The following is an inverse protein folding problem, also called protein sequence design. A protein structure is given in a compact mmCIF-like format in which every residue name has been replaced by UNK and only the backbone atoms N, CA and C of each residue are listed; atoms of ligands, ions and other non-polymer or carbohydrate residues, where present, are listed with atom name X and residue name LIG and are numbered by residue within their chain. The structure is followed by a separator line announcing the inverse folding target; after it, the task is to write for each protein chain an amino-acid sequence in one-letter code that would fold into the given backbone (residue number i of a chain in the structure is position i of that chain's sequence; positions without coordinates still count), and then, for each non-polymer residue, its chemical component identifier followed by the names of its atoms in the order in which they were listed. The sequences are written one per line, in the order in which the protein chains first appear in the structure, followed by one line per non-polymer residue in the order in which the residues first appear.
data_IF_713771460212
#
_entry.id   IF_713771460212
#
_cell.length_a   1.000
_cell.length_b   1.000
_cell.length_c   1.000
_cell.angle_alpha   90.00
_cell.angle_beta   90.00
_cell.angle_gamma   90.00
#
_symmetry.space_group_name_H-M   'P 1'
#
loop_
_entity.id
_entity.type
_entity.pdbx_description
1 polymer ?
#
# COMPACT_ATOMS: atom_id res chain seq x y z
N UNK A 1 0.39 11.26 -9.15
CA UNK A 1 -0.51 10.39 -9.52
C UNK A 1 -0.51 8.97 -8.87
N UNK A 2 -0.56 8.33 -7.76
CA UNK A 2 -0.91 6.65 -7.89
C UNK A 2 -2.20 6.04 -8.15
N UNK A 3 -1.96 5.32 -9.02
CA UNK A 3 -3.14 4.27 -9.30
C UNK A 3 -3.32 3.14 -8.36
N UNK A 4 -4.11 2.42 -7.81
CA UNK A 4 -4.48 1.40 -7.02
C UNK A 4 -4.26 0.66 -7.78
N UNK A 5 -4.46 0.22 -9.22
CA UNK A 5 -3.90 -0.99 -9.91
C UNK A 5 -2.23 -1.73 -9.47
N UNK A 6 -1.65 -0.15 -10.05
CA UNK A 6 -0.14 -0.31 -10.00
C UNK A 6 0.33 -0.98 -8.79
N UNK A 7 -0.18 -0.48 -7.32
CA UNK A 7 -0.16 -0.82 -6.36
C UNK A 7 -0.50 -2.49 -5.98
N UNK A 8 -1.48 -2.52 -6.32
CA UNK A 8 -2.26 -4.35 -6.22
C UNK A 8 -0.89 -4.75 -7.02
N UNK A 9 -0.78 -4.87 -8.49
CA UNK A 9 0.18 -5.34 -9.23
C UNK A 9 1.65 -5.70 -8.38
N UNK A 10 1.75 -4.76 -8.08
CA UNK A 10 2.85 -4.52 -7.28
C UNK A 10 3.19 -5.66 -5.81
N UNK A 11 2.28 -5.41 -5.23
CA UNK A 11 1.63 -6.41 -3.96
C UNK A 11 1.74 -7.58 -4.08
N UNK A 12 0.94 -8.12 -5.33
CA UNK A 12 0.83 -9.05 -5.43
C UNK A 12 1.81 -10.29 -6.03
N UNK A 13 2.84 -9.43 -6.67
CA UNK A 13 4.39 -9.60 -7.03
C UNK A 13 4.91 -9.71 -6.21
N UNK A 14 4.89 -9.21 -4.90
CA UNK A 14 5.76 -9.31 -3.35
C UNK A 14 4.88 -10.46 -2.43
N UNK A 15 3.54 -11.02 -2.65
CA UNK A 15 2.85 -11.77 -1.98
C UNK A 15 2.97 -13.33 -3.10
N UNK A 16 3.44 -13.37 -3.97
CA UNK A 16 3.58 -14.39 -5.07
C UNK A 16 2.17 -14.53 -5.21
N UNK A 17 1.16 -13.67 -5.56
CA UNK A 17 -0.25 -13.80 -5.46
C UNK A 17 -0.71 -13.27 -6.85
N UNK A 18 -0.28 -13.50 -7.86
CA UNK A 18 -0.42 -13.37 -9.38
C UNK A 18 -1.31 -14.29 -10.60
N UNK A 19 -1.61 -15.56 -10.02
CA UNK A 19 -2.61 -16.36 -10.74
C UNK A 19 -4.38 -15.58 -10.32
N UNK A 20 -4.79 -15.42 -11.04
CA UNK A 20 -6.23 -14.53 -11.17
C UNK A 20 -7.31 -15.83 -11.03
N UNK A 21 -6.90 -17.12 -11.07
CA UNK A 21 -7.87 -17.92 -10.99
C UNK A 21 -7.81 -18.50 -9.71
N UNK A 22 -7.17 -17.89 -9.33
CA UNK A 22 -6.60 -19.08 -7.27
C UNK A 22 -6.01 -17.81 -6.76
N UNK A 23 -6.31 -16.32 -6.38
CA UNK A 23 -6.09 -15.44 -5.48
C UNK A 23 -6.21 -15.80 -4.41
N UNK A 24 -4.95 -15.89 -3.30
CA UNK A 24 -5.08 -16.13 -2.22
C UNK A 24 -5.49 -15.05 -1.27
N UNK A 25 -5.23 -13.69 -1.59
CA UNK A 25 -6.16 -12.40 -0.84
C UNK A 25 -6.96 -11.61 -2.11
N UNK A 26 -7.99 -11.90 -2.60
CA UNK A 26 -8.89 -10.97 -2.73
C UNK A 26 -8.55 -9.28 -3.09
N UNK A 27 -9.69 -9.09 -4.18
CA UNK A 27 -9.11 -7.67 -4.28
C UNK A 27 -9.63 -6.81 -3.17
N UNK A 28 -10.84 -6.81 -2.79
CA UNK A 28 -11.48 -6.58 -1.68
C UNK A 28 -10.45 -6.18 -0.12
N UNK A 29 -10.22 -7.70 -0.15
CA UNK A 29 -9.10 -7.57 1.07
C UNK A 29 -7.86 -6.92 1.17
N UNK A 30 -7.09 -6.72 -0.12
CA UNK A 30 -5.68 -6.08 -0.46
C UNK A 30 -6.27 -4.62 -0.21
N UNK A 31 -7.16 -4.33 -1.03
CA UNK A 31 -7.53 -2.84 -1.03
C UNK A 31 -7.79 -2.26 0.60
N UNK A 32 -8.51 -2.95 1.49
CA UNK A 32 -8.16 -3.05 3.05
C UNK A 32 -6.83 -2.70 3.25
N UNK A 33 -5.77 -3.51 3.22
CA UNK A 33 -4.40 -3.28 3.47
C UNK A 33 -3.75 -2.33 2.73
N UNK A 34 -4.31 -2.02 1.51
CA UNK A 34 -3.67 -0.96 0.87
C UNK A 34 -4.27 0.45 1.08
N UNK A 35 -5.18 0.91 1.92
CA UNK A 35 -5.78 1.66 2.42
C UNK A 35 -4.73 2.20 3.82
N UNK A 36 -4.72 0.93 4.77
CA UNK A 36 -4.19 1.04 5.63
C UNK A 36 -2.53 1.32 5.57
N UNK A 37 -1.93 0.70 4.46
CA UNK A 37 -0.89 1.02 4.34
C UNK A 37 -0.62 2.89 3.86
N UNK A 38 -1.77 3.03 3.27
CA UNK A 38 -1.72 4.66 3.49
C UNK A 38 -1.80 5.79 4.02
N UNK A 39 -2.64 4.90 5.43
CA UNK A 39 -2.72 5.72 6.65
C UNK A 39 -1.48 5.80 7.49
N UNK A 40 -0.56 4.37 7.43
CA UNK A 40 0.90 4.80 7.97
C UNK A 40 1.71 5.57 7.21
N UNK A 41 1.55 5.25 5.80
CA UNK A 41 2.58 6.56 4.96
C UNK A 41 2.60 7.76 5.21
N UNK A 42 0.86 8.35 5.71
CA UNK A 42 0.61 9.47 6.03
C UNK A 42 1.01 10.01 7.60
N UNK A 43 1.32 8.82 7.85
CA UNK A 43 1.69 8.68 9.25
C UNK A 43 3.03 9.08 9.66
N UNK A 44 4.08 8.75 8.87
CA UNK A 44 5.11 9.16 8.69
C UNK A 44 5.45 10.04 7.86
N UNK A 45 4.90 10.65 6.79
CA UNK A 45 5.33 11.68 6.18
C UNK A 45 4.07 12.76 6.11
N UNK A 46 3.73 13.57 7.16
CA UNK A 46 2.69 14.40 7.38
C UNK A 46 2.56 15.47 6.34
N UNK A 47 4.46 15.71 5.92
CA UNK A 47 4.03 16.52 4.76
C UNK A 47 3.49 16.83 3.59
N UNK A 48 3.46 15.19 2.94
CA UNK A 48 2.87 15.75 2.01
C UNK A 48 1.14 16.02 1.64
N UNK A 49 0.77 15.48 2.94
CA UNK A 49 -0.90 15.68 3.40
C UNK A 49 -1.07 17.47 2.51
N UNK A 50 -0.07 18.32 2.38
CA UNK A 50 -0.02 19.58 1.53
C UNK A 50 -0.30 19.32 -0.03
N UNK A 51 -1.32 19.47 -0.22
CA UNK A 51 -0.98 19.26 -2.20
C UNK A 51 -0.26 20.54 -2.35
N UNK A 52 0.18 20.10 -3.75
CA UNK A 52 0.51 21.23 -4.74
C UNK A 52 0.17 22.41 -5.21
N UNK A 53 -1.11 22.40 -4.56
CA UNK A 53 -1.80 23.67 -4.66
C UNK A 53 -1.75 24.67 -3.42
N UNK A 54 -0.91 24.02 -2.03
CA UNK A 54 -0.75 24.41 -0.91
C UNK A 54 -2.08 23.92 0.18
N UNK A 55 -3.09 23.76 -0.37
CA UNK A 55 -4.46 23.03 0.79
C UNK A 55 -3.86 21.92 0.50
N UNK A 56 -4.74 21.26 2.65
CA UNK A 56 -5.01 20.28 2.73
C UNK A 56 -5.28 18.99 2.01
N UNK A 57 -4.86 17.95 2.32
CA UNK A 57 -5.74 17.09 1.36
C UNK A 57 -6.83 16.32 2.23
N UNK A 58 -8.00 16.07 1.88
CA UNK A 58 -9.03 16.08 2.63
C UNK A 58 -9.41 14.11 2.74
N UNK A 59 -10.30 13.31 3.36
CA UNK A 59 -9.95 12.05 3.74
C UNK A 59 -10.37 11.32 2.33
N UNK A 60 -11.27 11.65 1.42
CA UNK A 60 -11.25 11.13 0.19
C UNK A 60 -10.56 10.85 -0.35
N UNK A 61 -9.38 12.09 -0.12
CA UNK A 61 -8.30 12.38 -1.36
C UNK A 61 -6.95 11.18 -0.97
N UNK A 62 -7.43 11.01 0.24
CA UNK A 62 -6.52 10.52 0.93
C UNK A 62 -6.09 8.71 0.74
N UNK A 63 -7.50 8.35 0.40
CA UNK A 63 -7.37 6.90 0.30
C UNK A 63 -7.71 6.22 -1.17
N UNK A 64 -7.87 5.15 -1.65
CA UNK A 64 -8.31 4.71 -2.58
C UNK A 64 -9.92 4.07 -2.27
N UNK A 65 -10.50 4.70 -3.47
CA UNK A 65 -12.01 4.88 -3.17
C UNK A 65 -12.46 3.02 -3.43
N UNK A 66 -12.17 2.73 -4.53
CA UNK A 66 -12.02 1.17 -4.99
C UNK A 66 -10.79 0.49 -5.91
N UNK A 67 -10.71 -0.20 -6.38
CA UNK A 67 -9.79 -1.20 -6.75
C UNK A 67 -9.35 -0.45 -8.20
N UNK A 68 -9.95 0.42 -8.81
CA UNK A 68 -9.67 1.32 -9.96
C UNK A 68 -9.32 2.32 -9.60
N UNK A 69 -9.12 2.69 -8.36
CA UNK A 69 -8.85 4.06 -7.90
C UNK A 69 -7.57 5.30 -7.77
N UNK A 70 -7.94 6.27 -7.13
CA UNK A 70 -6.41 7.16 -7.47
C UNK A 70 -6.06 7.70 -6.29
N UNK A 71 -4.61 7.85 -5.86
CA UNK A 71 -4.40 9.26 -5.06
C UNK A 71 -3.38 9.94 -5.74
N UNK A 72 -4.19 10.87 -6.38
CA UNK A 72 -3.68 12.20 -7.37
C UNK A 72 -2.56 12.94 -7.08
N UNK A 73 -2.78 13.66 -6.09
CA UNK A 73 -1.89 14.55 -5.51
C UNK A 73 -0.49 14.05 -5.22
N UNK A 74 -0.47 12.33 -4.83
CA UNK A 74 1.11 11.63 -4.48
C UNK A 74 1.74 11.53 -5.28
N UNK A 75 3.08 11.80 -5.24
CA UNK A 75 3.75 11.29 -6.63
C UNK A 75 4.03 10.07 -6.29
N UNK A 76 4.34 9.63 -7.86
CA UNK A 76 4.31 7.78 -8.39
C UNK A 76 5.35 7.00 -7.72
N UNK A 77 6.15 7.50 -7.26
CA UNK A 77 7.29 7.17 -6.65
C UNK A 77 7.44 6.66 -5.24
N UNK A 78 6.23 7.24 -4.90
CA UNK A 78 5.85 6.36 -3.91
C UNK A 78 5.47 5.08 -3.62
N UNK A 79 4.65 5.09 -5.28
CA UNK A 79 3.89 3.44 -5.08
C UNK A 79 4.40 2.36 -4.05
N UNK A 80 5.66 2.25 -4.73
CA UNK A 80 6.08 0.98 -3.86
C UNK A 80 6.24 0.90 -2.43
N UNK A 81 6.16 2.05 -1.15
CA UNK A 81 5.75 2.27 -0.19
C UNK A 81 4.74 1.82 0.33
N UNK A 82 3.59 1.79 -0.43
CA UNK A 82 2.06 1.85 -0.35
C UNK A 82 2.12 -0.26 -0.38
N UNK A 83 2.82 -0.44 -1.74
CA UNK A 83 2.59 -1.75 -2.04
C UNK A 83 3.61 -2.47 -0.70
N UNK A 84 4.70 -2.32 -0.47
CA UNK A 84 5.27 -3.18 0.43
C UNK A 84 4.20 -3.29 1.90
N UNK A 85 3.68 -2.03 2.28
CA UNK A 85 2.84 -1.95 3.44
C UNK A 85 1.78 -2.96 3.33
N UNK A 86 1.20 -2.53 1.81
CA UNK A 86 0.11 -3.78 2.01
C UNK A 86 0.68 -4.93 1.79
N UNK A 87 1.90 -5.60 1.17
CA UNK A 87 2.15 -7.28 1.50
C UNK A 87 2.36 -7.36 2.84
N UNK A 88 3.14 -6.31 3.29
CA UNK A 88 3.65 -6.81 5.14
C UNK A 88 1.92 -7.52 5.99
N UNK A 89 0.99 -6.32 5.61
CA UNK A 89 -0.22 -6.67 6.65
C UNK A 89 -0.93 -7.76 5.89
N UNK A 90 -0.85 -8.34 4.72
CA UNK A 90 -1.17 -9.95 4.11
C UNK A 90 -0.63 -10.71 4.69
N UNK A 91 0.67 -10.39 4.81
CA UNK A 91 1.47 -11.98 5.71
C UNK A 91 1.59 -11.86 7.10
N UNK A 92 1.52 -10.28 7.62
CA UNK A 92 0.76 -10.46 8.95
C UNK A 92 -0.11 -11.01 9.84
N UNK A 93 -1.34 -11.27 9.02
CA UNK A 93 -2.45 -11.66 9.01
C UNK A 93 -2.51 -13.17 8.69
N UNK A 94 -1.78 -13.32 7.98
CA UNK A 94 -1.55 -14.92 7.60
C UNK A 94 -0.42 -15.74 9.25
N UNK A 95 -0.97 -15.63 10.00
CA UNK A 95 -0.07 -16.47 11.10
C UNK A 95 0.21 -17.58 11.16
N UNK A 96 0.10 -18.34 10.11
CA UNK A 96 0.25 -19.67 9.88
C UNK A 96 1.96 -20.10 9.54
N UNK A 97 2.63 -19.13 9.40
CA UNK A 97 4.22 -19.74 9.11
C UNK A 97 5.30 -18.54 9.48
N UNK A 98 5.91 -19.07 10.25
CA UNK A 98 6.72 -18.09 11.00
C UNK A 98 7.47 -17.10 9.68
N UNK A 99 7.96 -17.96 8.73
CA UNK A 99 8.72 -17.30 7.50
C UNK A 99 7.71 -16.11 7.47
N UNK A 100 6.55 -16.27 7.04
CA UNK A 100 5.65 -14.97 6.81
C UNK A 100 5.75 -13.88 7.71
N UNK A 101 5.73 -14.06 9.05
CA UNK A 101 5.78 -12.67 10.05
C UNK A 101 7.88 -12.30 9.57
N UNK A 102 8.59 -12.86 9.41
CA UNK A 102 9.62 -12.36 9.14
C UNK A 102 9.75 -11.11 7.95
N UNK A 103 8.70 -12.33 6.90
CA UNK A 103 8.89 -11.64 5.55
C UNK A 103 7.94 -10.24 5.94
N UNK A 104 7.12 -9.76 6.70
CA UNK A 104 6.38 -8.91 6.76
C UNK A 104 6.66 -8.45 7.85
N UNK A 105 7.81 -8.57 8.50
CA UNK A 105 9.12 -7.02 8.99
C UNK A 105 9.46 -6.83 8.23
N UNK A 106 10.36 -7.44 7.24
CA UNK A 106 11.01 -7.31 6.37
C UNK A 106 10.45 -5.66 5.43
N UNK A 107 9.17 -6.11 4.88
CA UNK A 107 8.34 -5.43 4.16
C UNK A 107 8.45 -4.00 4.98
N UNK A 108 7.49 -4.60 5.74
CA UNK A 108 7.70 -2.77 6.70
C UNK A 108 8.69 -2.00 6.71
N UNK A 109 9.65 -2.57 6.84
CA UNK A 109 10.83 -1.72 7.11
C UNK A 109 11.53 -1.29 5.55
N UNK A 110 10.98 -2.01 4.73
CA UNK A 110 10.78 -1.70 3.09
C UNK A 110 9.92 -0.17 2.54
N UNK A 111 8.91 -0.58 3.18
CA UNK A 111 8.05 0.35 3.55
C UNK A 111 7.86 1.54 3.60
N UNK A 112 9.07 2.16 4.84
CA UNK A 112 9.83 2.59 5.63
C UNK A 112 10.89 3.33 4.74
N UNK A 113 11.29 2.82 3.96
CA UNK A 113 12.50 3.41 3.34
C UNK A 113 12.09 4.18 2.15
N UNK A 114 11.07 3.26 1.48
CA UNK A 114 10.43 3.91 0.25
C UNK A 114 9.54 5.17 0.82
N UNK A 115 9.22 5.52 1.74
CA UNK A 115 8.32 6.67 2.34
C UNK A 115 9.49 7.67 2.13
N UNK A 116 10.55 7.80 2.32
CA UNK A 116 11.89 8.59 2.51
C UNK A 116 11.79 9.25 1.30
N UNK A 117 11.84 8.61 0.06
CA UNK A 117 12.62 8.81 -1.56
C UNK A 117 11.81 10.74 -2.12
#
# INVERSE_FOLDING_TARGET
MIHCETCLARARGLLNDENAGAYRWGNEVLLGFMNSSLDDFFARRPDLLVKPDGSNATGGEMFFANDGGTVDFLPQKYADAIAYGCAARALEQDNNDTANQQNAALFFQRAGQESMK
#
